data_IF_759717979777
#
_entry.id   IF_759717979777
#
_cell.length_a   1.000
_cell.length_b   1.000
_cell.length_c   1.000
_cell.angle_alpha   90.00
_cell.angle_beta   90.00
_cell.angle_gamma   90.00
#
_symmetry.space_group_name_H-M   'P 1'
#
loop_
_entity.id
_entity.type
_entity.pdbx_description
1 polymer ?
#
# COMPACT_ATOMS: atom_id res chain seq x y z
N UNK A 1 -13.11 17.67 8.86
CA UNK A 1 -14.00 16.58 8.55
C UNK A 1 -12.82 15.96 7.52
N UNK A 2 -12.79 14.58 7.60
CA UNK A 2 -12.28 13.85 7.04
C UNK A 2 -13.78 13.03 5.78
N UNK A 3 -14.06 14.00 4.37
CA UNK A 3 -14.52 13.42 3.59
C UNK A 3 -14.02 11.88 2.73
N UNK A 4 -13.79 10.65 3.63
CA UNK A 4 -13.55 9.67 3.67
C UNK A 4 -14.84 9.14 2.43
N UNK A 5 -14.56 8.87 0.99
CA UNK A 5 -16.10 8.39 0.34
C UNK A 5 -15.40 7.24 0.48
N UNK A 6 -16.16 6.14 1.96
CA UNK A 6 -16.59 4.85 2.13
C UNK A 6 -17.28 4.46 0.80
N UNK A 7 -16.63 3.38 -0.20
CA UNK A 7 -17.01 2.24 -0.19
C UNK A 7 -18.07 1.65 -1.18
N UNK A 8 -17.78 2.60 -2.48
CA UNK A 8 -18.45 1.51 -3.45
C UNK A 8 -16.90 1.06 -4.07
N UNK A 9 -17.43 0.17 -5.07
CA UNK A 9 -16.35 -0.91 -6.20
C UNK A 9 -15.72 0.52 -7.07
N UNK A 10 -14.70 0.91 -7.21
CA UNK A 10 -14.00 1.85 -7.70
C UNK A 10 -15.04 2.03 -9.32
N UNK A 11 -14.73 3.11 -10.12
CA UNK A 11 -15.32 2.98 -11.47
C UNK A 11 -14.82 1.89 -12.03
N UNK A 12 -14.97 0.73 -12.42
CA UNK A 12 -14.81 0.06 -13.68
C UNK A 12 -14.20 0.59 -14.31
N UNK A 13 -12.37 0.68 -14.61
CA UNK A 13 -11.65 1.63 -15.28
C UNK A 13 -10.49 2.17 -14.55
N UNK A 14 -10.96 3.06 -13.77
CA UNK A 14 -10.15 4.25 -13.18
C UNK A 14 -8.94 3.17 -12.06
N UNK A 15 -9.14 2.47 -11.50
CA UNK A 15 -7.96 1.36 -11.16
C UNK A 15 -6.71 0.74 -11.37
N UNK A 16 -8.05 0.09 -13.01
CA UNK A 16 -6.76 -0.55 -13.78
C UNK A 16 -5.39 -0.27 -14.02
N UNK A 17 -5.08 1.15 -14.36
CA UNK A 17 -3.86 2.06 -14.35
C UNK A 17 -2.77 1.64 -13.26
N UNK A 18 -3.35 2.23 -12.11
CA UNK A 18 -3.22 2.15 -10.59
C UNK A 18 -2.24 0.79 -10.33
N UNK A 19 -3.12 -0.02 -10.82
CA UNK A 19 -2.83 -1.64 -10.39
C UNK A 19 -1.78 -2.04 -11.29
N UNK A 20 -1.91 -1.79 -12.36
CA UNK A 20 -0.81 -1.93 -13.40
C UNK A 20 0.87 -1.09 -13.60
N UNK A 21 0.85 0.14 -12.76
CA UNK A 21 2.01 0.58 -11.75
C UNK A 21 2.20 0.11 -10.94
N UNK A 22 1.48 -0.55 -9.56
CA UNK A 22 1.80 -1.80 -8.75
C UNK A 22 2.83 -2.79 -9.47
N UNK A 23 1.97 -3.32 -10.27
CA UNK A 23 2.77 -4.35 -11.22
C UNK A 23 3.76 -4.24 -11.74
N UNK A 24 4.13 -3.31 -12.50
CA UNK A 24 5.37 -2.45 -13.06
C UNK A 24 6.17 -2.46 -11.96
N UNK A 25 6.14 -1.78 -11.26
CA UNK A 25 7.15 -1.24 -9.89
C UNK A 25 7.25 -2.30 -9.11
N UNK A 26 6.77 -3.63 -9.19
CA UNK A 26 7.13 -4.75 -8.52
C UNK A 26 6.62 -4.78 -7.43
N UNK A 27 5.56 -3.59 -6.59
CA UNK A 27 4.95 -3.98 -5.27
C UNK A 27 4.31 -5.20 -5.41
N UNK A 28 3.45 -5.39 -6.43
CA UNK A 28 2.83 -6.54 -6.57
C UNK A 28 3.18 -7.45 -7.84
N UNK A 29 2.87 -8.96 -7.30
CA UNK A 29 3.12 -10.35 -8.38
C UNK A 29 2.25 -9.52 -9.60
N UNK A 30 2.74 -9.67 -10.94
CA UNK A 30 1.93 -9.97 -12.24
C UNK A 30 0.74 -10.82 -12.17
N UNK A 31 -0.40 -10.69 -12.84
CA UNK A 31 -1.54 -11.29 -12.17
C UNK A 31 -2.84 -11.12 -13.87
N UNK A 32 -3.00 -12.18 -14.13
CA UNK A 32 -4.19 -12.00 -14.74
C UNK A 32 -5.89 -11.48 -14.64
N UNK A 33 -5.74 -11.81 -13.73
CA UNK A 33 -7.22 -11.63 -12.68
C UNK A 33 -6.60 -10.34 -11.65
N UNK A 34 -8.27 -9.44 -11.45
CA UNK A 34 -7.61 -8.50 -10.64
C UNK A 34 -9.00 -8.22 -10.10
N UNK A 35 -9.46 -8.16 -8.33
CA UNK A 35 -10.22 -7.62 -7.96
C UNK A 35 -9.65 -6.50 -6.83
N UNK A 36 -10.80 -5.20 -6.97
CA UNK A 36 -10.25 -4.59 -6.20
C UNK A 36 -11.61 -4.10 -5.08
N UNK A 37 -11.45 -3.85 -3.85
CA UNK A 37 -12.68 -3.81 -2.94
C UNK A 37 -11.95 -2.42 -2.05
N UNK A 38 -13.27 -1.81 -1.57
CA UNK A 38 -12.76 -1.12 -0.38
C UNK A 38 -12.02 0.31 -0.50
N UNK A 39 -12.39 0.52 -1.67
CA UNK A 39 -11.45 2.06 -2.52
C UNK A 39 -11.41 3.41 -1.30
N UNK A 40 -10.59 3.78 -0.90
CA UNK A 40 -10.48 5.06 -0.23
C UNK A 40 -9.42 5.97 -0.93
N UNK A 41 -10.10 7.19 -1.03
CA UNK A 41 -9.94 8.40 -1.68
C UNK A 41 -9.92 9.64 -0.95
N UNK A 42 -8.81 10.61 -0.78
CA UNK A 42 -8.83 11.49 0.20
C UNK A 42 -7.58 12.46 0.62
N UNK A 43 -7.77 13.06 1.13
CA UNK A 43 -6.33 14.39 1.70
C UNK A 43 -6.27 13.01 3.32
N UNK A 44 -4.84 12.18 3.00
CA UNK A 44 -4.80 11.53 4.88
C UNK A 44 -3.99 12.34 5.01
N UNK A 45 -4.07 12.66 6.09
CA UNK A 45 -3.15 13.76 7.05
C UNK A 45 -1.72 14.75 5.92
N UNK A 46 -3.06 15.38 5.08
CA UNK A 46 -2.48 16.58 4.31
C UNK A 46 -1.74 15.74 3.18
N UNK A 47 -2.02 14.46 2.66
CA UNK A 47 -0.79 14.20 1.06
C UNK A 47 -2.38 13.80 0.57
N UNK A 48 -2.25 13.88 -0.53
CA UNK A 48 -3.76 13.20 -1.37
C UNK A 48 -3.37 11.57 -1.32
N UNK A 49 -3.98 10.84 -0.93
CA UNK A 49 -3.42 9.30 -0.54
C UNK A 49 -5.44 8.55 -1.66
N UNK A 50 -4.68 7.29 -1.92
CA UNK A 50 -5.32 6.29 -2.02
C UNK A 50 -5.38 5.23 -1.63
N UNK A 51 -6.18 4.24 -0.96
CA UNK A 51 -6.03 2.80 -0.69
C UNK A 51 -6.87 1.89 -0.80
N UNK A 52 -6.76 0.53 -1.14
CA UNK A 52 -8.15 0.11 -1.82
C UNK A 52 -7.25 -1.50 -1.22
N UNK A 53 -8.38 -2.38 -1.16
CA UNK A 53 -7.95 -3.93 -0.83
C UNK A 53 -7.39 -4.47 -2.42
N UNK A 54 -7.01 -5.13 -2.80
CA UNK A 54 -6.69 -5.94 -4.07
C UNK A 54 -6.15 -7.33 -4.00
N UNK A 55 -6.87 -8.20 -4.61
CA UNK A 55 -6.78 -9.50 -4.95
C UNK A 55 -6.41 -9.52 -5.75
N UNK A 56 -5.02 -10.76 -6.17
CA UNK A 56 -4.63 -11.03 -7.48
C UNK A 56 -4.16 -12.82 -7.88
N UNK A 57 -5.23 -13.05 -9.12
CA UNK A 57 -4.68 -14.58 -9.41
C UNK A 57 -4.03 -14.19 -10.84
N UNK A 58 -3.10 -15.44 -10.66
CA UNK A 58 -2.53 -15.75 -11.89
C UNK A 58 -3.14 -17.40 -12.10
N UNK A 59 -3.38 -17.85 -13.94
CA UNK A 59 -3.52 -18.73 -14.14
C UNK A 59 -1.93 -20.24 -13.89
N UNK A 60 -2.48 -20.83 -13.49
CA UNK A 60 -1.49 -21.87 -13.36
C UNK A 60 -2.09 -23.48 -14.07
N UNK A 61 -1.17 -23.32 -15.95
CA UNK A 61 -1.24 -24.42 -16.31
C UNK A 61 -1.31 -25.79 -15.71
N UNK A 62 -0.27 -25.74 -14.41
CA UNK A 62 -0.06 -27.40 -14.09
C UNK A 62 -1.16 -27.73 -13.12
N UNK A 63 -2.16 -26.60 -12.48
CA UNK A 63 -3.38 -26.58 -11.57
C UNK A 63 -4.68 -26.99 -12.60
N UNK A 64 -4.56 -26.40 -13.95
CA UNK A 64 -6.03 -25.75 -14.58
C UNK A 64 -6.47 -24.82 -13.83
N UNK A 65 -6.04 -24.00 -12.76
CA UNK A 65 -7.42 -23.63 -12.13
C UNK A 65 -6.21 -21.86 -11.91
N UNK A 66 -6.78 -20.89 -11.58
CA UNK A 66 -6.30 -19.76 -11.29
C UNK A 66 -5.65 -19.77 -9.76
N UNK A 67 -4.86 -19.69 -9.35
CA UNK A 67 -4.08 -19.69 -8.42
C UNK A 67 -3.78 -18.20 -7.34
N UNK A 68 -4.23 -17.75 -6.46
CA UNK A 68 -4.21 -16.62 -5.46
C UNK A 68 -2.73 -16.08 -5.14
N UNK A 69 -1.87 -15.10 -5.99
CA UNK A 69 -0.75 -14.55 -5.95
C UNK A 69 -0.62 -13.34 -5.29
N UNK A 70 -1.64 -13.23 -4.79
CA UNK A 70 -1.25 -11.81 -4.16
C UNK A 70 -2.92 -11.54 -3.08
N UNK A 71 -3.20 -11.06 -1.91
CA UNK A 71 -4.35 -10.41 -1.30
C UNK A 71 -3.80 -9.43 -0.24
N UNK A 72 -4.33 -8.44 -0.75
CA UNK A 72 -3.92 -7.39 0.89
C UNK A 72 -4.27 -5.91 0.51
N UNK A 73 -3.28 -5.14 0.87
CA UNK A 73 -3.85 -3.53 0.66
C UNK A 73 -2.84 -2.88 0.01
N UNK A 74 -3.30 -2.20 -1.01
CA UNK A 74 -2.50 -1.78 -1.96
C UNK A 74 -2.96 0.07 -1.63
N UNK A 75 -1.83 0.64 -1.31
CA UNK A 75 -1.58 2.31 -1.38
C UNK A 75 -0.68 3.30 -1.94
N UNK A 76 -1.51 4.57 -2.57
CA UNK A 76 -0.73 5.37 -2.90
C UNK A 76 -0.70 6.73 -2.25
N UNK A 77 0.20 7.63 -2.77
CA UNK A 77 0.56 8.98 -1.54
C UNK A 77 0.93 9.78 -2.51
N UNK A 78 0.40 10.77 -2.61
CA UNK A 78 1.33 11.90 -3.31
C UNK A 78 2.54 12.29 -2.42
N UNK A 79 3.48 12.86 -2.41
CA UNK A 79 4.23 13.53 -1.51
C UNK A 79 4.03 15.03 -1.49
N UNK A 80 4.37 15.84 -0.68
CA UNK A 80 4.51 17.00 -0.90
C UNK A 80 5.42 17.58 -1.74
N UNK A 81 6.58 16.95 -1.24
CA UNK A 81 8.03 17.06 -2.32
C UNK A 81 8.22 16.78 -3.45
N UNK A 82 8.69 17.18 -4.32
CA UNK A 82 9.06 16.11 -6.07
C UNK A 82 10.42 15.70 -5.57
N UNK A 83 10.25 14.32 -5.95
CA UNK A 83 11.41 13.45 -5.14
C UNK A 83 11.53 12.79 -6.86
N UNK A 84 12.88 13.63 -7.26
CA UNK A 84 12.98 12.87 -8.43
C UNK A 84 13.55 11.68 -8.67
N UNK A 85 13.25 10.17 -9.18
CA UNK A 85 13.99 8.95 -9.06
C UNK A 85 13.64 8.15 -8.73
N UNK A 86 13.96 6.85 -8.58
CA UNK A 86 12.92 5.72 -7.58
C UNK A 86 13.73 4.82 -6.76
N UNK A 87 13.26 4.70 -5.67
CA UNK A 87 13.64 4.30 -4.29
C UNK A 87 12.66 2.81 -4.32
N UNK A 88 12.92 1.73 -4.48
CA UNK A 88 12.36 0.29 -3.52
C UNK A 88 13.17 0.05 -1.73
N UNK A 89 12.39 -0.09 -1.53
CA UNK A 89 12.61 -0.05 0.23
C UNK A 89 11.86 -1.38 0.82
N UNK A 90 13.01 -2.24 1.24
CA UNK A 90 12.50 -3.65 1.70
C UNK A 90 11.76 -3.48 3.22
N UNK A 91 11.24 -4.72 3.46
CA UNK A 91 10.90 -4.13 4.83
C UNK A 91 11.36 -3.96 5.88
N UNK A 92 12.66 -4.85 5.49
CA UNK A 92 13.90 -4.24 6.71
C UNK A 92 14.38 -3.04 6.50
N UNK A 93 13.47 -2.39 5.42
CA UNK A 93 13.92 -0.39 5.25
C UNK A 93 15.27 -0.48 4.59
N UNK A 94 15.82 -1.16 4.33
CA UNK A 94 17.24 -1.47 3.23
C UNK A 94 16.60 -1.01 1.92
N UNK A 95 17.95 -0.73 0.75
CA UNK A 95 17.00 -0.22 -0.34
C UNK A 95 17.04 -1.46 -1.31
N UNK A 96 16.29 -2.08 -2.47
CA UNK A 96 16.73 -2.98 -2.77
C UNK A 96 17.54 -2.54 -3.96
N UNK A 97 18.27 -3.65 -4.52
CA UNK A 97 19.15 -3.82 -6.07
C UNK A 97 18.80 -3.17 -6.92
N UNK A 98 19.12 -2.29 -7.68
CA UNK A 98 18.77 -1.50 -8.65
C UNK A 98 17.89 -0.27 -8.35
N UNK A 99 18.16 0.04 -6.57
CA UNK A 99 17.78 1.14 -6.55
C UNK A 99 19.14 2.40 -6.29
N UNK A 100 18.11 3.99 -6.76
CA UNK A 100 19.10 4.85 -6.24
C UNK A 100 19.71 4.99 -5.05
N UNK A 101 21.16 4.61 -4.77
CA UNK A 101 21.27 4.26 -3.15
C UNK A 101 21.54 5.89 -2.41
N UNK A 102 21.94 6.79 -3.48
CA UNK A 102 22.23 8.27 -2.81
C UNK A 102 20.56 8.90 -2.24
N UNK A 103 20.25 8.52 -3.77
CA UNK A 103 18.35 8.92 -2.80
C UNK A 103 17.95 7.88 -1.64
N UNK A 104 17.80 7.05 -1.65
CA UNK A 104 17.85 5.80 -0.70
C UNK A 104 18.34 6.42 0.57
N UNK A 105 19.67 6.71 1.02
CA UNK A 105 20.39 7.31 1.91
C UNK A 105 19.76 8.23 2.46
N UNK A 106 19.37 9.60 1.41
CA UNK A 106 18.71 10.54 1.57
C UNK A 106 17.18 10.63 2.76
N UNK A 107 16.20 9.86 1.83
CA UNK A 107 15.34 9.31 2.54
C UNK A 107 15.31 8.45 3.79
N UNK A 108 16.21 7.53 3.86
CA UNK A 108 15.93 6.65 4.91
C UNK A 108 16.49 7.32 6.57
N UNK A 109 15.45 8.62 6.50
CA UNK A 109 15.82 9.40 7.92
C UNK A 109 15.51 8.22 9.04
N UNK A 110 15.45 8.47 10.84
CA UNK A 110 15.41 7.89 11.27
C UNK A 110 13.78 7.80 11.74
N UNK A 111 12.95 8.98 10.95
CA UNK A 111 11.78 8.72 10.97
C UNK A 111 10.77 7.68 10.58
N UNK A 112 12.10 7.96 9.21
CA UNK A 112 10.96 6.90 7.79
C UNK A 112 11.53 5.02 8.62
N UNK A 113 12.32 5.15 8.91
CA UNK A 113 12.81 4.05 9.66
C UNK A 113 12.18 3.56 10.56
N UNK A 114 11.65 4.19 11.40
CA UNK A 114 10.93 3.78 12.75
C UNK A 114 9.66 3.89 12.03
N UNK A 115 9.19 4.27 11.34
CA UNK A 115 7.68 3.65 10.26
C UNK A 115 7.61 2.62 9.92
N UNK A 116 8.89 2.50 8.78
CA UNK A 116 8.87 0.91 8.20
C UNK A 116 9.21 0.16 9.10
N UNK A 117 9.68 0.22 10.63
CA UNK A 117 9.92 -0.88 11.38
C UNK A 117 8.60 -1.27 12.05
N UNK A 118 7.36 0.14 12.68
CA UNK A 118 6.37 -0.34 13.00
C UNK A 118 5.64 -0.74 12.08
N UNK A 119 5.72 -1.10 10.49
CA UNK A 119 4.60 -1.84 9.60
C UNK A 119 5.32 -3.15 9.35
N UNK A 120 6.59 -3.67 9.79
CA UNK A 120 7.28 -4.78 9.31
C UNK A 120 6.92 -5.33 10.82
N UNK A 121 6.92 -4.60 12.03
CA UNK A 121 6.48 -5.50 13.49
C UNK A 121 5.26 -5.99 13.55
N UNK A 122 4.42 -5.61 12.34
CA UNK A 122 3.00 -5.63 12.27
C UNK A 122 2.92 -6.65 11.47
N UNK A 123 3.31 -6.90 10.03
CA UNK A 123 3.29 -7.27 8.55
C UNK A 123 4.51 -8.38 8.37
N UNK A 124 4.84 -8.30 8.76
CA UNK A 124 6.61 -9.24 8.68
C UNK A 124 7.03 -8.45 7.29
N UNK A 125 7.81 -9.56 6.75
CA UNK A 125 8.68 -9.01 5.63
C UNK A 125 7.52 -9.23 3.77
N UNK A 126 6.16 -8.89 4.58
CA UNK A 126 5.23 -8.81 2.88
C UNK A 126 4.80 -7.32 3.03
N UNK A 127 5.54 -6.76 3.10
CA UNK A 127 5.89 -5.49 2.77
C UNK A 127 6.68 -4.91 1.37
N UNK A 128 6.53 -4.23 0.48
CA UNK A 128 6.86 -3.58 -0.34
C UNK A 128 6.36 -2.31 -0.30
N UNK A 129 7.45 -1.71 -0.44
CA UNK A 129 7.36 0.46 -0.69
C UNK A 129 8.32 0.60 -1.73
N UNK A 130 7.39 1.34 -2.93
CA UNK A 130 8.43 2.31 -3.82
C UNK A 130 8.21 3.63 -3.71
N UNK A 131 8.99 4.55 -3.68
CA UNK A 131 9.19 5.53 -3.97
C UNK A 131 9.53 6.21 -5.43
N UNK A 132 8.62 6.74 -6.00
CA UNK A 132 9.02 6.95 -7.69
C UNK A 132 8.15 8.22 -8.51
N UNK A 133 9.30 9.73 -8.20
CA UNK A 133 8.43 10.52 -9.11
C UNK A 133 7.91 11.27 -8.01
N UNK A 134 8.01 11.55 -6.73
CA UNK A 134 7.07 11.98 -5.88
C UNK A 134 6.14 11.26 -5.12
N UNK A 135 5.87 9.77 -6.07
CA UNK A 135 5.23 8.89 -5.13
C UNK A 135 5.75 8.81 -4.41
N UNK A 136 4.92 7.79 -3.52
CA UNK A 136 4.48 6.36 -2.56
C UNK A 136 3.65 5.36 -2.68
N UNK A 137 4.30 4.27 -3.49
CA UNK A 137 3.49 3.09 -3.63
C UNK A 137 3.96 1.95 -2.63
N UNK A 138 2.70 1.59 -1.61
CA UNK A 138 2.42 0.72 -0.70
C UNK A 138 2.08 -0.18 -0.68
N UNK A 139 2.72 -1.83 -0.83
CA UNK A 139 1.47 -3.09 -0.90
C UNK A 139 1.98 -3.99 0.05
N UNK A 140 0.97 -4.51 0.99
CA UNK A 140 1.11 -5.41 2.26
C UNK A 140 -0.11 -6.34 1.87
N UNK A 141 0.85 -8.19 1.65
CA UNK A 141 0.12 -8.79 1.45
C UNK A 141 -0.13 -9.79 2.81
N UNK A 142 -1.35 -9.42 3.41
CA UNK A 142 -2.13 -9.74 3.97
C UNK A 142 -2.64 -11.49 4.25
N UNK A 143 -2.74 -11.93 3.03
CA UNK A 143 -3.35 -13.22 2.72
C UNK A 143 -4.71 -13.34 3.20
N UNK A 144 -5.30 -12.57 4.05
CA UNK A 144 -6.55 -12.39 4.35
C UNK A 144 -7.16 -11.33 4.30
N UNK A 145 -8.44 -11.22 4.06
CA UNK A 145 -9.47 -10.11 3.60
C UNK A 145 -8.94 -8.63 4.64
N UNK A 146 -8.76 -7.92 4.07
CA UNK A 146 -8.47 -6.86 5.43
C UNK A 146 -9.39 -6.44 6.02
N UNK A 147 -10.64 -6.04 5.12
CA UNK A 147 -11.63 -5.40 5.57
C UNK A 147 -12.62 -6.92 5.51
N UNK A 148 -13.50 -6.82 6.69
CA UNK A 148 -14.58 -7.65 6.70
C UNK A 148 -15.71 -7.31 7.26
N UNK A 149 -16.76 -6.94 6.26
CA UNK A 149 -17.91 -6.57 7.00
C UNK A 149 -18.74 -8.09 7.62
N UNK A 150 -19.05 -7.66 8.50
CA UNK A 150 -20.25 -8.38 9.60
C UNK A 150 -20.85 -9.21 8.47
N UNK A 151 -21.04 -9.99 8.68
CA UNK A 151 -22.16 -11.21 7.41
C UNK A 151 -23.64 -10.39 8.07
N UNK A 152 -24.66 -10.24 7.13
CA UNK A 152 -25.82 -9.61 6.80
C UNK A 152 -26.86 -10.65 8.41
N UNK A 153 -26.14 -11.47 8.89
CA UNK A 153 -26.48 -12.86 10.25
C UNK A 153 -26.01 -12.66 10.71
N UNK A 154 -24.64 -11.92 11.06
CA UNK A 154 -23.71 -12.03 12.30
C UNK A 154 -24.56 -11.16 13.38
N UNK A 155 -25.16 -11.97 14.07
CA UNK A 155 -25.67 -11.35 15.84
C UNK A 155 -24.96 -10.69 16.45
N UNK A 156 -23.58 -10.17 15.93
CA UNK A 156 -22.64 -9.19 16.89
C UNK A 156 -22.11 -8.57 15.79
N UNK A 157 -21.93 -7.31 15.23
CA UNK A 157 -21.08 -6.60 14.95
C UNK A 157 -19.66 -6.74 15.45
N UNK A 158 -18.72 -7.49 15.35
CA UNK A 158 -17.54 -7.20 15.72
C UNK A 158 -16.57 -6.33 15.37
N UNK A 159 -16.96 -5.39 15.86
CA UNK A 159 -15.90 -3.72 15.92
C UNK A 159 -14.70 -4.03 15.90
N UNK A 160 -13.94 -4.88 16.64
CA UNK A 160 -12.35 -5.14 16.53
C UNK A 160 -11.70 -5.40 15.30
N UNK A 161 -12.22 -5.44 14.43
CA UNK A 161 -11.72 -5.27 13.01
C UNK A 161 -11.69 -3.75 12.39
N UNK A 162 -12.54 -2.99 12.93
CA UNK A 162 -12.79 -1.55 12.26
C UNK A 162 -10.98 -0.86 12.65
N UNK A 163 -10.80 -1.12 14.00
CA UNK A 163 -9.75 -0.26 14.82
C UNK A 163 -7.86 -1.33 13.91
N UNK A 164 -8.28 -2.36 13.47
CA UNK A 164 -7.20 -2.94 12.64
C UNK A 164 -6.77 -2.05 11.42
N UNK A 165 -7.82 -2.06 10.98
CA UNK A 165 -8.04 -1.24 9.37
C UNK A 165 -7.50 0.07 9.32
N UNK A 166 -8.06 0.50 10.64
CA UNK A 166 -7.54 2.17 10.97
C UNK A 166 -6.42 2.00 11.14
N UNK A 167 -5.68 1.30 11.73
CA UNK A 167 -4.08 1.64 12.36
C UNK A 167 -3.37 1.36 11.35
N UNK A 168 -3.82 0.21 10.16
CA UNK A 168 -2.88 -0.22 8.62
C UNK A 168 -2.49 1.08 7.95
N UNK A 169 -3.64 1.76 7.98
CA UNK A 169 -3.96 3.24 7.58
C UNK A 169 -3.16 4.17 8.02
N UNK A 170 -3.42 4.24 8.98
CA UNK A 170 -2.33 5.23 10.35
C UNK A 170 -0.95 5.08 9.90
N UNK A 171 -0.50 3.70 10.15
CA UNK A 171 1.05 3.19 9.62
C UNK A 171 1.46 3.69 8.64
N UNK A 172 0.55 3.84 7.56
CA UNK A 172 0.84 4.05 6.12
C UNK A 172 1.31 5.45 5.77
N UNK A 173 0.49 6.41 6.70
CA UNK A 173 0.48 7.88 6.70
C UNK A 173 1.75 8.50 7.16
N UNK A 174 1.63 7.71 8.53
CA UNK A 174 3.18 8.04 9.42
C UNK A 174 4.29 7.85 8.59
N UNK A 175 4.03 6.82 7.58
CA UNK A 175 5.16 6.52 6.50
C UNK A 175 5.48 7.75 5.28
N UNK A 176 4.51 7.86 4.53
CA UNK A 176 3.90 9.32 3.72
C UNK A 176 4.29 10.56 4.51
N UNK A 177 3.96 10.88 5.63
CA UNK A 177 4.17 12.05 6.60
C UNK A 177 5.52 11.89 7.02
N UNK A 178 6.38 11.03 7.66
CA UNK A 178 8.11 10.82 7.79
C UNK A 178 8.58 10.88 6.17
N UNK A 179 8.60 10.55 4.96
CA UNK A 179 9.19 11.06 4.24
C UNK A 179 8.94 12.30 3.56
N UNK A 180 8.12 13.25 4.00
CA UNK A 180 8.02 14.71 3.79
C UNK A 180 8.51 15.24 4.59
N UNK A 181 8.55 14.81 5.77
CA UNK A 181 8.80 15.74 7.44
C UNK A 181 10.48 15.74 6.71
N UNK A 182 11.01 14.45 6.25
CA UNK A 182 12.44 14.49 6.40
C UNK A 182 13.71 14.23 5.07
N UNK A 183 13.02 15.05 4.24
CA UNK A 183 13.25 15.54 2.93
C UNK A 183 13.49 16.92 3.25
N UNK A 184 14.63 17.09 3.44
CA UNK A 184 15.52 18.16 3.54
C UNK A 184 16.07 18.65 1.93
N UNK A 185 15.53 18.78 1.03
CA UNK A 185 15.94 19.03 -0.51
C UNK A 185 16.92 20.39 -0.42
N UNK A 186 18.34 20.05 -0.07
CA UNK A 186 19.41 21.11 -0.72
C UNK A 186 19.47 20.67 -2.18
#
# INVERSE_FOLDING_TARGET
>A
GYDLIYGRNPPRGRLKPLITLFEILGCIPRGQYHVARHWFVGPLGGADGQAFELTVWRWREEELRPVRVFHGLCARFALARPIKGSVRLRADGNPDQGSDLTLAHRLLTPPVRAALARLRARHGDRISAVIRDGLLFVAIDLQRPWYRLPGLFAEEVNMTHIPATADDIEMLWDLAAALDAGWSGS
#
